data_IF_508567942343
#
_entry.id   IF_508567942343
#
_cell.length_a   1.000
_cell.length_b   1.000
_cell.length_c   1.000
_cell.angle_alpha   90.00
_cell.angle_beta   90.00
_cell.angle_gamma   90.00
#
_symmetry.space_group_name_H-M   'P 1'
#
loop_
_entity.id
_entity.type
_entity.pdbx_description
1 polymer ?
#
# COMPACT_ATOMS: atom_id res chain seq x y z
N UNK A 1 -8.56 7.07 4.14
CA UNK A 1 -6.98 6.00 4.44
C UNK A 1 -5.99 7.20 4.26
N UNK A 2 -5.20 6.34 5.10
CA UNK A 2 -3.85 7.17 5.80
C UNK A 2 -3.03 6.58 5.16
N UNK A 3 -1.47 7.19 4.86
CA UNK A 3 -0.59 6.91 3.72
C UNK A 3 0.98 6.99 5.03
N UNK A 4 1.33 6.66 5.26
CA UNK A 4 2.80 6.81 6.24
C UNK A 4 3.93 6.42 5.52
N UNK A 5 4.87 6.96 5.18
CA UNK A 5 6.31 7.21 4.41
C UNK A 5 7.42 6.90 4.65
N UNK A 6 8.26 6.47 4.63
CA UNK A 6 10.14 6.30 4.96
C UNK A 6 10.75 6.47 3.01
N UNK A 7 11.75 7.03 3.63
CA UNK A 7 13.10 7.51 2.12
C UNK A 7 12.65 7.77 1.38
N UNK A 8 11.66 8.77 1.77
CA UNK A 8 10.81 9.62 0.33
C UNK A 8 11.67 10.60 -0.68
N UNK A 9 13.22 9.96 -0.53
CA UNK A 9 13.86 10.35 -1.29
C UNK A 9 14.69 9.16 -2.51
N UNK A 10 14.07 8.45 -2.42
CA UNK A 10 14.59 7.33 -3.10
C UNK A 10 13.43 7.26 -4.05
N UNK A 11 13.96 6.55 -5.65
CA UNK A 11 12.97 6.92 -6.60
C UNK A 11 11.49 5.94 -6.90
N UNK A 12 12.66 4.28 -6.43
CA UNK A 12 11.60 3.25 -6.23
C UNK A 12 10.50 3.17 -5.46
N UNK A 13 9.27 3.02 -5.31
CA UNK A 13 8.48 3.21 -4.81
C UNK A 13 8.14 1.52 -4.15
N UNK A 14 7.85 1.43 -2.27
CA UNK A 14 7.53 -0.17 -1.85
C UNK A 14 6.08 0.11 -1.49
N UNK A 15 4.54 -0.45 -2.20
CA UNK A 15 3.99 -0.27 -0.89
C UNK A 15 3.27 -1.67 -0.59
N UNK A 16 3.45 -1.60 1.11
CA UNK A 16 3.05 -2.91 1.79
C UNK A 16 1.77 -2.82 2.72
N UNK A 17 0.70 -3.59 2.18
CA UNK A 17 -0.24 -3.55 2.88
C UNK A 17 -0.42 -4.69 4.21
N UNK A 18 -0.94 -3.83 5.13
CA UNK A 18 -1.19 -4.78 6.45
C UNK A 18 -2.32 -5.77 6.45
N UNK A 19 -2.01 -6.67 7.51
CA UNK A 19 -3.86 -7.73 7.47
C UNK A 19 -4.56 -7.26 8.46
N UNK A 20 -5.47 -7.59 8.58
CA UNK A 20 -6.74 -7.54 9.02
C UNK A 20 -6.76 -7.41 10.62
N UNK A 21 -7.03 -6.29 11.14
CA UNK A 21 -6.85 -6.11 12.39
C UNK A 21 -5.84 -5.87 12.94
N UNK A 22 -4.85 -5.45 11.79
CA UNK A 22 -3.46 -4.41 12.13
C UNK A 22 -3.50 -2.81 11.95
N UNK A 23 -2.29 -2.76 11.12
CA UNK A 23 -2.79 -1.18 10.85
C UNK A 23 -0.91 -1.37 10.23
N UNK A 24 -0.72 0.46 9.77
CA UNK A 24 0.51 0.20 8.91
C UNK A 24 1.95 -0.01 9.99
N UNK A 25 1.71 0.14 11.09
CA UNK A 25 2.85 -0.42 12.18
C UNK A 25 3.32 -1.49 11.99
N UNK A 26 2.48 -2.42 11.62
CA UNK A 26 2.66 -3.62 11.60
C UNK A 26 3.92 -4.22 10.55
N UNK A 27 4.20 -3.20 9.40
CA UNK A 27 5.03 -3.10 8.73
C UNK A 27 6.32 -1.96 8.99
N UNK A 28 6.35 -1.46 10.07
CA UNK A 28 7.43 -0.29 10.44
C UNK A 28 8.86 -0.63 10.66
N UNK A 29 9.30 -1.39 11.27
CA UNK A 29 10.72 -2.27 11.16
C UNK A 29 11.25 -2.36 9.95
N UNK A 30 10.31 -3.10 9.01
CA UNK A 30 10.79 -3.77 7.55
C UNK A 30 10.83 -2.48 7.06
N UNK A 31 10.14 -1.30 7.03
CA UNK A 31 9.75 -0.36 6.12
C UNK A 31 11.43 0.95 6.54
N UNK A 32 11.40 0.78 7.76
CA UNK A 32 12.90 1.55 8.27
C UNK A 32 14.28 0.57 7.43
N UNK A 33 14.40 -0.45 7.24
CA UNK A 33 15.19 -1.27 6.89
C UNK A 33 15.36 -1.04 5.27
N UNK A 34 14.03 -1.03 4.93
CA UNK A 34 13.88 -0.88 2.95
C UNK A 34 14.22 0.79 2.58
N UNK A 35 14.27 1.78 3.64
CA UNK A 35 13.95 3.11 3.52
C UNK A 35 16.01 3.52 2.59
N UNK A 36 16.22 2.86 2.77
CA UNK A 36 17.73 2.78 2.46
C UNK A 36 17.78 2.75 1.17
N UNK A 37 16.90 2.12 0.01
CA UNK A 37 17.02 2.05 -1.00
C UNK A 37 15.77 2.39 -1.48
N UNK A 38 14.72 2.65 -0.59
CA UNK A 38 13.34 2.20 -1.83
C UNK A 38 12.58 3.41 -0.89
N UNK A 39 11.37 4.06 -1.67
CA UNK A 39 10.28 5.01 -1.07
C UNK A 39 9.49 3.73 -0.14
N UNK A 40 8.92 3.83 0.43
CA UNK A 40 8.50 3.07 1.54
C UNK A 40 7.21 3.70 1.72
N UNK A 41 5.50 2.90 1.22
CA UNK A 41 4.47 3.71 1.42
C UNK A 41 4.02 2.26 2.28
N UNK A 42 3.31 2.65 3.86
CA UNK A 42 2.49 2.45 4.58
C UNK A 42 1.12 2.57 4.27
N UNK A 43 0.08 2.30 3.88
CA UNK A 43 -1.44 2.50 4.08
C UNK A 43 -1.82 2.28 5.32
N UNK A 44 -2.48 3.05 6.10
CA UNK A 44 -3.44 2.61 6.85
C UNK A 44 -4.64 2.02 6.34
N UNK A 45 -5.38 0.76 6.15
CA UNK A 45 -6.42 0.82 5.89
C UNK A 45 -7.66 0.58 6.26
N UNK A 46 -8.91 1.10 5.53
CA UNK A 46 -9.80 1.95 6.02
C UNK A 46 -10.70 0.25 6.95
N UNK A 47 -11.29 1.20 7.99
CA UNK A 47 -11.74 0.72 9.59
C UNK A 47 -10.81 0.13 9.73
N UNK A 48 -9.76 0.50 9.67
CA UNK A 48 -8.44 -0.02 10.84
C UNK A 48 -7.92 1.22 11.34
N UNK A 49 -7.29 1.01 12.59
CA UNK A 49 -6.48 1.94 13.33
C UNK A 49 -5.75 3.03 12.85
N UNK A 50 -6.24 4.35 12.72
CA UNK A 50 -5.53 5.21 12.12
C UNK A 50 -5.75 5.24 10.97
N UNK A 51 -6.32 4.52 10.31
CA UNK A 51 -7.82 4.61 9.18
C UNK A 51 -8.70 5.85 9.23
N UNK A 52 -8.85 6.58 7.77
CA UNK A 52 -9.75 8.11 8.37
C UNK A 52 -11.29 7.57 7.48
N UNK A 53 -11.30 6.18 7.39
CA UNK A 53 -12.99 5.77 6.80
C UNK A 53 -13.39 4.59 7.16
N UNK A 54 -14.21 4.11 6.78
CA UNK A 54 -14.93 2.85 7.25
C UNK A 54 -14.65 2.04 6.39
N UNK A 55 -14.49 0.64 6.47
CA UNK A 55 -14.50 -0.72 5.32
C UNK A 55 -15.23 -0.57 5.08
N UNK A 56 -15.33 -0.82 3.31
CA UNK A 56 -16.28 -0.80 2.39
C UNK A 56 -16.57 -2.34 2.02
N UNK A 57 -15.17 -2.49 0.63
CA UNK A 57 -15.03 -4.10 0.48
C UNK A 57 -13.51 -3.81 -0.54
N UNK A 58 -13.32 -4.83 -0.65
CA UNK A 58 -11.92 -4.87 -1.16
C UNK A 58 -11.64 -4.58 -2.26
N UNK A 59 -12.44 -4.38 -2.82
CA UNK A 59 -12.88 -3.40 -4.20
C UNK A 59 -12.54 -2.41 -4.09
N UNK A 60 -13.43 -1.58 -3.52
CA UNK A 60 -13.13 -0.19 -2.55
C UNK A 60 -11.80 0.03 -2.36
N UNK A 61 -11.14 -0.49 -1.43
CA UNK A 61 -9.54 -0.38 -0.84
C UNK A 61 -9.25 -0.38 -2.63
N UNK A 62 -8.80 -1.48 -3.03
CA UNK A 62 -8.14 -1.43 -4.18
C UNK A 62 -8.57 -0.24 -5.35
N UNK A 63 -9.38 0.23 -5.68
CA UNK A 63 -9.90 1.25 -6.31
C UNK A 63 -8.89 2.72 -6.03
N UNK A 64 -9.48 2.67 -4.40
CA UNK A 64 -8.64 3.78 -3.40
C UNK A 64 -7.10 3.89 -3.49
N UNK A 65 -6.68 2.61 -3.67
CA UNK A 65 -4.95 2.70 -3.57
C UNK A 65 -4.59 2.85 -5.29
N UNK A 66 -5.53 2.60 -6.08
CA UNK A 66 -4.63 2.83 -7.64
C UNK A 66 -5.12 4.00 -7.91
N UNK A 67 -5.97 4.94 -7.34
CA UNK A 67 -6.57 6.48 -7.45
C UNK A 67 -5.12 6.94 -6.70
N UNK A 68 -4.70 6.37 -5.20
CA UNK A 68 -3.54 7.23 -5.07
C UNK A 68 -2.40 7.24 -5.31
N UNK A 69 -1.71 5.77 -6.12
CA UNK A 69 -0.42 5.42 -7.14
C UNK A 69 -1.07 6.39 -8.51
N UNK A 70 -2.11 6.49 -9.07
CA UNK A 70 -1.94 7.32 -10.45
C UNK A 70 -1.69 8.53 -9.75
N UNK A 71 -2.42 9.49 -8.46
CA UNK A 71 -2.28 10.69 -8.50
C UNK A 71 -1.06 11.15 -7.45
N UNK A 72 -0.16 10.20 -6.79
CA UNK A 72 1.01 10.60 -6.26
C UNK A 72 2.38 9.60 -6.85
N UNK A 73 1.97 8.67 -7.75
CA UNK A 73 3.16 8.08 -8.25
C UNK A 73 2.89 7.92 -9.82
N UNK A 74 2.68 8.32 -10.39
CA UNK A 74 2.77 8.63 -11.92
C UNK A 74 1.37 7.31 -12.37
N UNK A 75 1.22 6.45 -12.08
CA UNK A 75 0.40 5.34 -12.16
C UNK A 75 0.74 3.76 -12.10
N UNK A 76 1.84 3.88 -11.19
CA UNK A 76 2.60 2.68 -11.12
C UNK A 76 3.60 1.84 -10.00
N UNK A 77 3.87 1.61 -8.94
CA UNK A 77 5.21 1.22 -8.42
C UNK A 77 5.79 0.14 -8.88
N UNK A 78 7.07 0.33 -8.15
CA UNK A 78 8.22 -0.67 -8.50
C UNK A 78 7.98 -1.89 -7.50
N UNK A 79 7.14 -1.95 -6.60
CA UNK A 79 6.86 -3.27 -5.79
C UNK A 79 5.67 -2.85 -4.91
N UNK A 80 4.63 -4.22 -5.08
CA UNK A 80 3.37 -4.29 -4.10
C UNK A 80 3.77 -5.27 -3.26
N UNK A 81 3.40 -5.69 -2.10
CA UNK A 81 3.48 -6.64 -0.90
C UNK A 81 2.04 -6.55 -0.05
N UNK A 82 1.56 -7.61 0.67
CA UNK A 82 0.66 -7.68 1.41
C UNK A 82 0.22 -8.96 2.22
N UNK A 83 -0.06 -8.53 3.49
CA UNK A 83 -0.31 -9.75 4.48
C UNK A 83 -1.84 -9.93 4.44
N UNK A 84 -2.24 -10.89 4.43
CA UNK A 84 -3.47 -11.98 4.59
C UNK A 84 -4.93 -10.67 3.75
N UNK A 85 -5.61 -9.78 4.57
CA UNK A 85 -6.42 -8.97 4.17
C UNK A 85 -5.58 -7.77 2.97
N UNK A 86 -4.14 -7.88 3.32
CA UNK A 86 -3.60 -6.56 2.39
C UNK A 86 -3.35 -7.28 1.29
N UNK A 87 -3.32 -8.47 1.44
CA UNK A 87 -2.80 -9.93 0.08
C UNK A 87 -3.60 -9.75 -0.65
N UNK A 88 -4.96 -10.09 0.22
CA UNK A 88 -6.25 -10.15 -1.21
C UNK A 88 -6.18 -8.66 -1.79
N UNK A 89 -6.28 -7.30 -0.87
CA UNK A 89 -6.08 -6.13 -1.66
C UNK A 89 -5.59 -6.27 -2.64
N UNK A 90 -3.97 -6.57 -2.50
CA UNK A 90 -3.14 -6.50 -3.24
C UNK A 90 -3.71 -7.20 -4.99
N UNK A 91 -3.86 -8.38 -4.80
CA UNK A 91 -4.74 -9.30 -5.67
C UNK A 91 -5.96 -8.28 -6.40
N UNK A 92 -6.55 -7.77 -5.63
CA UNK A 92 -7.67 -6.98 -6.34
C UNK A 92 -6.92 -5.83 -7.11
N UNK A 93 -6.03 -4.90 -6.55
CA UNK A 93 -5.37 -4.31 -7.34
C UNK A 93 -5.06 -4.56 -8.75
N UNK A 94 -4.20 -5.64 -8.71
CA UNK A 94 -3.54 -6.09 -10.08
C UNK A 94 -4.52 -6.90 -10.81
N UNK A 95 -5.48 -7.13 -10.19
CA UNK A 95 -7.27 -7.22 -11.17
C UNK A 95 -7.88 -6.38 -11.79
N UNK A 96 -7.54 -5.39 -10.87
CA UNK A 96 -8.26 -3.71 -11.75
C UNK A 96 -7.28 -3.39 -12.78
N UNK A 97 -6.44 -3.62 -12.44
CA UNK A 97 -4.90 -2.76 -13.09
C UNK A 97 -3.91 -3.78 -13.00
N UNK A 98 -4.00 -4.36 -14.06
CA UNK A 98 -2.61 -5.67 -14.47
C UNK A 98 -1.20 -4.52 -14.21
N UNK A 99 -0.97 -3.97 -14.76
CA UNK A 99 0.85 -2.94 -14.46
C UNK A 99 0.81 -1.94 -13.81
N UNK A 100 -0.30 -2.26 -12.30
CA UNK A 100 0.14 -1.45 -11.06
C UNK A 100 1.29 -1.75 -10.56
N UNK A 101 2.27 -2.30 -11.00
CA UNK A 101 3.52 -2.24 -10.07
C UNK A 101 4.10 -3.54 -11.11
N UNK A 102 5.70 -3.47 -10.62
CA UNK A 102 6.37 -4.62 -11.61
C UNK A 102 6.44 -5.88 -11.03
N UNK A 103 6.73 -5.68 -9.70
CA UNK A 103 6.49 -6.83 -8.67
C UNK A 103 5.37 -7.17 -7.84
N UNK A 104 5.06 -8.11 -7.19
CA UNK A 104 3.89 -8.24 -6.58
C UNK A 104 4.29 -9.42 -5.85
#
# INVERSE_FOLDING_TARGET
MQYVEYGTHNLQTVILLHGGGLSWWNYREVAQLLADKYHVVLPALDGHANGDAPFTSIEDNAARLIAYIDEYHGGSVYALGGLSLGGQIAVEMLTQRPDICRFA
#
